data_IF_997569972069
#
_entry.id   IF_997569972069
#
_cell.length_a   1.000
_cell.length_b   1.000
_cell.length_c   1.000
_cell.angle_alpha   90.00
_cell.angle_beta   90.00
_cell.angle_gamma   90.00
#
_symmetry.space_group_name_H-M   'P 1'
#
loop_
_entity.id
_entity.type
_entity.pdbx_description
1 polymer ?
#
# COMPACT_ATOMS: atom_id res chain seq x y z
N UNK A 1 -12.70 7.84 -5.33
CA UNK A 1 -11.73 7.47 -4.18
C UNK A 1 -10.76 8.78 -3.69
N UNK A 2 -10.75 9.82 -3.73
CA UNK A 2 -10.19 11.16 -3.28
C UNK A 2 -10.84 11.29 -1.50
N UNK A 3 -12.09 11.12 -1.74
CA UNK A 3 -12.87 11.55 -0.13
C UNK A 3 -12.06 9.98 0.80
N UNK A 4 -12.09 8.94 0.38
CA UNK A 4 -11.70 7.77 1.05
C UNK A 4 -10.01 8.55 1.45
N UNK A 5 -9.00 8.36 0.18
CA UNK A 5 -7.50 8.47 0.81
C UNK A 5 -7.59 9.97 1.54
N UNK A 6 -8.67 11.09 1.98
CA UNK A 6 -8.53 12.07 3.01
C UNK A 6 -8.84 11.72 4.28
N UNK A 7 -10.20 10.54 4.12
CA UNK A 7 -9.81 10.66 5.33
C UNK A 7 -9.36 9.62 5.83
N UNK A 8 -8.47 8.69 5.03
CA UNK A 8 -7.23 7.69 5.82
C UNK A 8 -6.31 8.97 5.88
N UNK A 9 -5.79 9.37 5.20
CA UNK A 9 -4.99 10.39 5.72
C UNK A 9 -4.80 11.10 6.91
N UNK A 10 -6.30 11.44 6.79
CA UNK A 10 -6.99 12.93 8.17
C UNK A 10 -6.49 11.82 9.33
N UNK A 11 -6.67 10.49 9.58
CA UNK A 11 -6.80 9.25 10.92
C UNK A 11 -5.00 9.70 10.93
N UNK A 12 -4.23 9.06 10.03
CA UNK A 12 -2.99 9.34 10.34
C UNK A 12 -2.40 10.79 10.65
N UNK A 13 -2.96 11.70 10.32
CA UNK A 13 -2.06 12.97 10.53
C UNK A 13 -3.36 13.17 12.11
N UNK A 14 -4.37 12.53 12.45
CA UNK A 14 -5.17 12.98 13.76
C UNK A 14 -4.46 12.17 14.84
N UNK A 15 -4.10 10.84 14.66
CA UNK A 15 -3.44 9.78 15.80
C UNK A 15 -2.07 9.51 15.85
N UNK A 16 -1.33 9.95 14.96
CA UNK A 16 0.36 10.10 14.60
C UNK A 16 0.97 11.35 14.82
N UNK A 17 2.40 11.35 14.44
CA UNK A 17 3.00 12.82 14.02
C UNK A 17 3.12 13.29 12.61
N UNK A 18 2.31 12.08 11.79
CA UNK A 18 3.14 11.96 10.70
C UNK A 18 1.43 13.17 9.80
N UNK A 19 2.10 13.95 8.21
CA UNK A 19 1.14 14.78 7.78
C UNK A 19 0.93 14.73 6.59
N UNK A 20 0.05 14.37 5.90
CA UNK A 20 0.16 14.42 4.68
C UNK A 20 -0.97 15.28 4.07
N UNK A 21 -0.22 16.71 3.53
CA UNK A 21 -1.00 17.27 2.58
C UNK A 21 -0.48 17.43 1.12
N UNK A 22 -1.68 18.12 0.65
CA UNK A 22 -1.44 18.22 -1.02
C UNK A 22 -0.63 18.86 -1.38
N UNK A 23 0.73 19.13 -2.13
CA UNK A 23 1.63 20.17 -2.28
C UNK A 23 1.91 19.45 -3.91
N UNK A 24 1.88 20.33 -4.78
CA UNK A 24 2.39 19.94 -6.10
C UNK A 24 3.37 20.51 -6.54
N UNK A 25 4.01 21.17 -5.28
CA UNK A 25 5.82 21.90 -5.92
C UNK A 25 6.66 20.92 -5.03
N UNK A 26 6.22 20.04 -4.32
CA UNK A 26 7.27 19.01 -3.80
C UNK A 26 7.71 17.86 -5.04
N UNK A 27 9.49 17.48 -4.95
CA UNK A 27 10.10 16.74 -5.90
C UNK A 27 9.75 15.38 -5.37
N UNK A 28 9.24 15.28 -4.34
CA UNK A 28 8.89 13.53 -3.37
C UNK A 28 7.34 13.82 -3.41
N UNK A 29 6.54 13.04 -4.03
CA UNK A 29 5.24 13.22 -3.70
C UNK A 29 4.50 11.77 -3.83
N UNK A 30 3.58 11.64 -3.23
CA UNK A 30 2.55 10.56 -3.28
C UNK A 30 1.94 11.62 -4.94
N UNK A 31 1.37 10.39 -6.00
CA UNK A 31 0.42 10.10 -6.60
C UNK A 31 -0.53 9.04 -6.32
N UNK A 32 -1.90 9.42 -5.84
CA UNK A 32 -2.72 8.77 -5.96
C UNK A 32 -3.95 8.45 -7.16
N UNK A 33 -3.89 7.13 -7.67
CA UNK A 33 -4.55 7.16 -9.00
C UNK A 33 -5.17 6.04 -9.34
N UNK A 34 -6.33 5.63 -9.81
CA UNK A 34 -7.23 4.46 -10.18
C UNK A 34 -6.37 3.72 -10.89
N UNK A 35 -5.59 2.68 -10.53
CA UNK A 35 -5.24 1.35 -11.86
C UNK A 35 -6.15 -0.28 -11.08
N UNK A 36 -5.41 -0.98 -11.59
CA UNK A 36 -6.21 -2.70 -11.27
C UNK A 36 -5.44 -2.78 -9.81
N UNK A 37 -6.38 -2.68 -9.09
CA UNK A 37 -5.91 -3.38 -7.40
C UNK A 37 -5.45 -2.41 -6.25
N UNK A 38 -5.26 -2.76 -5.31
CA UNK A 38 -4.92 -1.88 -4.03
C UNK A 38 -3.78 -2.17 -4.12
N UNK A 39 -2.33 -0.77 -3.81
CA UNK A 39 -1.49 -1.34 -3.54
C UNK A 39 -0.56 0.30 -3.57
N UNK A 40 0.58 -0.21 -3.09
CA UNK A 40 1.62 0.96 -2.77
C UNK A 40 2.71 0.52 -2.75
N UNK A 41 3.94 1.30 -3.07
CA UNK A 41 5.22 1.06 -2.84
C UNK A 41 5.49 1.02 -1.31
N UNK A 42 6.42 0.13 -0.59
CA UNK A 42 6.78 0.35 0.58
C UNK A 42 8.27 1.47 0.42
N UNK A 43 7.72 2.49 1.76
CA UNK A 43 8.62 3.54 2.07
C UNK A 43 8.67 4.30 1.10
N UNK A 44 9.53 5.25 1.74
CA UNK A 44 9.88 6.54 0.27
C UNK A 44 11.09 6.27 -0.74
N UNK A 45 10.70 6.05 -1.77
CA UNK A 45 11.41 5.86 -2.90
C UNK A 45 12.21 6.97 -3.70
N UNK A 46 11.71 8.34 -3.32
CA UNK A 46 12.27 9.50 -3.96
C UNK A 46 11.75 9.63 -5.35
N UNK A 47 11.25 10.69 -5.67
CA UNK A 47 10.40 11.79 -6.89
C UNK A 47 9.08 11.24 -6.69
N UNK A 48 8.38 11.51 -7.70
CA UNK A 48 6.85 11.17 -7.72
C UNK A 48 6.61 9.25 -7.38
N UNK A 49 5.89 8.95 -6.86
CA UNK A 49 5.92 7.64 -6.61
C UNK A 49 4.29 7.34 -6.25
N UNK A 50 3.73 6.11 -6.90
CA UNK A 50 2.08 5.74 -7.08
C UNK A 50 1.81 4.83 -6.03
N UNK A 51 0.69 5.16 -5.91
CA UNK A 51 -0.70 4.51 -4.90
C UNK A 51 -1.89 4.08 -5.71
N UNK A 52 -2.15 3.45 -5.85
CA UNK A 52 -3.47 2.73 -6.50
C UNK A 52 -4.61 2.38 -5.34
N UNK A 53 -5.95 3.19 -5.58
CA UNK A 53 -6.39 2.85 -5.02
C UNK A 53 -7.84 2.41 -6.24
N UNK A 54 -7.84 1.43 -6.57
CA UNK A 54 -8.85 0.81 -7.92
C UNK A 54 -9.92 0.21 -7.65
N UNK A 55 -10.90 0.17 -8.67
CA UNK A 55 -12.18 -1.09 -8.31
C UNK A 55 -11.93 -1.55 -7.27
N UNK A 56 -13.12 -1.87 -6.04
CA UNK A 56 -12.64 -2.81 -4.43
C UNK A 56 -12.16 -1.75 -3.53
N UNK A 57 -11.12 -1.09 -4.02
CA UNK A 57 -10.18 -0.08 -2.92
C UNK A 57 -11.08 0.79 -1.76
N UNK A 58 -12.46 0.97 -2.27
CA UNK A 58 -13.03 2.07 -1.91
C UNK A 58 -13.43 2.50 -0.40
N UNK A 59 -12.74 1.32 0.56
CA UNK A 59 -12.35 1.57 1.82
C UNK A 59 -11.23 2.04 2.67
N UNK A 60 -12.11 2.82 3.93
CA UNK A 60 -10.93 3.32 4.40
C UNK A 60 -9.90 2.84 5.12
N UNK A 61 -10.00 1.70 5.59
CA UNK A 61 -9.11 1.08 6.07
C UNK A 61 -8.02 0.56 5.14
N UNK A 62 -8.79 -0.23 3.77
CA UNK A 62 -7.97 -0.61 2.48
C UNK A 62 -6.42 0.61 2.65
N UNK A 63 -7.08 2.39 2.23
CA UNK A 63 -6.70 3.44 2.19
C UNK A 63 -5.46 3.97 3.16
N UNK A 64 -6.27 3.08 4.24
CA UNK A 64 -5.17 3.15 5.85
C UNK A 64 -4.11 2.68 5.45
N UNK A 65 -4.13 1.23 5.16
CA UNK A 65 -2.92 0.05 4.45
C UNK A 65 -2.28 0.55 4.01
N UNK A 66 -2.91 1.32 2.71
CA UNK A 66 -1.38 1.50 1.86
C UNK A 66 -1.19 2.58 2.01
N UNK A 67 -1.40 3.72 2.53
CA UNK A 67 -0.98 4.46 3.30
C UNK A 67 0.31 4.06 4.34
N UNK A 68 0.12 2.95 5.10
CA UNK A 68 0.88 1.99 5.82
C UNK A 68 1.62 1.26 4.69
N UNK A 69 1.99 1.11 3.91
CA UNK A 69 2.82 0.45 2.83
C UNK A 69 4.33 1.89 2.32
N UNK A 70 3.38 3.32 2.14
CA UNK A 70 3.77 4.55 1.60
C UNK A 70 4.66 5.15 2.73
N UNK A 71 4.27 4.80 4.19
CA UNK A 71 5.70 5.02 5.10
C UNK A 71 6.39 3.76 5.61
N UNK A 72 6.65 2.86 4.84
CA UNK A 72 7.37 1.66 5.02
C UNK A 72 7.19 0.43 5.62
N UNK A 73 5.77 0.57 6.11
CA UNK A 73 5.45 -1.09 6.85
C UNK A 73 4.99 -2.09 5.55
N UNK A 74 5.48 -3.47 6.07
CA UNK A 74 5.25 -4.48 5.42
C UNK A 74 3.88 -5.37 5.98
N UNK A 75 3.67 -5.97 5.46
CA UNK A 75 2.56 -6.70 5.99
C UNK A 75 3.11 -7.84 7.26
N UNK A 76 2.19 -7.39 8.36
CA UNK A 76 2.54 -8.21 9.38
C UNK A 76 3.52 -9.66 9.54
N UNK A 77 2.66 -10.44 8.68
CA UNK A 77 2.89 -11.95 8.07
C UNK A 77 4.50 -11.88 8.35
N UNK A 78 4.66 -11.09 7.55
CA UNK A 78 6.44 -11.13 7.43
C UNK A 78 7.18 -10.57 8.09
N UNK A 79 7.08 -10.48 9.59
CA UNK A 79 7.91 -10.40 10.17
C UNK A 79 9.09 -11.25 10.51
N UNK A 80 10.31 -11.22 11.33
CA UNK A 80 11.12 -12.07 11.32
C UNK A 80 10.82 -13.18 12.32
N UNK A 81 10.20 -12.73 12.98
CA UNK A 81 9.56 -13.61 14.31
C UNK A 81 8.01 -14.44 13.79
N UNK A 82 7.62 -13.67 12.95
CA UNK A 82 6.38 -14.42 12.55
C UNK A 82 5.96 -16.06 12.75
N UNK A 83 7.00 -16.97 12.43
CA UNK A 83 6.77 -18.21 13.02
C UNK A 83 6.80 -18.77 14.46
N UNK A 84 6.66 -17.62 15.40
CA UNK A 84 6.20 -17.80 16.82
C UNK A 84 4.71 -17.43 16.92
N UNK A 85 4.01 -17.28 15.83
CA UNK A 85 2.36 -16.96 15.81
C UNK A 85 2.17 -17.35 14.77
N UNK A 86 2.16 -17.48 13.85
CA UNK A 86 1.53 -18.30 12.55
C UNK A 86 2.50 -19.04 12.17
N UNK A 87 1.16 -20.06 11.40
CA UNK A 87 1.51 -21.20 10.33
C UNK A 87 1.04 -20.58 9.04
N UNK A 88 2.10 -20.75 7.92
CA UNK A 88 1.80 -20.70 6.97
C UNK A 88 1.61 -22.02 6.04
N UNK A 89 0.41 -22.33 5.90
CA UNK A 89 -0.15 -23.74 5.13
C UNK A 89 -0.27 -23.34 3.67
N UNK A 90 1.50 -23.40 3.40
CA UNK A 90 1.57 -23.74 1.81
C UNK A 90 0.97 -23.94 0.66
N UNK A 91 0.07 -25.37 1.14
CA UNK A 91 -0.47 -25.94 0.78
C UNK A 91 -1.93 -25.16 -0.39
N UNK A 92 -2.15 -24.27 0.61
CA UNK A 92 -3.16 -23.38 0.42
C UNK A 92 -2.83 -22.42 -0.09
N UNK A 93 -1.62 -21.90 -0.56
CA UNK A 93 -1.45 -20.48 -1.20
C UNK A 93 -1.63 -20.95 -2.88
N UNK A 94 -2.14 -20.09 -3.45
CA UNK A 94 -2.27 -20.24 -4.77
C UNK A 94 -0.68 -20.18 -5.54
N UNK A 95 0.30 -20.83 -5.95
CA UNK A 95 1.24 -20.61 -6.66
C UNK A 95 0.97 -19.91 -7.91
N UNK A 96 1.84 -18.71 -8.08
CA UNK A 96 1.84 -17.41 -9.36
C UNK A 96 2.88 -18.84 -9.99
N UNK A 97 2.04 -19.25 -11.42
CA UNK A 97 2.83 -19.95 -12.40
C UNK A 97 3.39 -18.99 -12.93
N UNK A 98 4.54 -18.56 -13.37
CA UNK A 98 4.96 -17.21 -14.55
C UNK A 98 5.01 -18.58 -15.65
N UNK A 99 3.91 -18.14 -16.43
CA UNK A 99 3.83 -19.19 -17.48
C UNK A 99 4.81 -18.45 -18.56
N UNK A 100 5.95 -19.11 -18.40
CA UNK A 100 7.05 -18.78 -19.54
C UNK A 100 6.89 -18.56 -20.91
N UNK A 101 5.94 -18.99 -21.48
CA UNK A 101 5.37 -18.92 -22.79
C UNK A 101 5.15 -17.41 -23.20
N UNK A 102 4.77 -16.78 -22.74
CA UNK A 102 4.82 -15.18 -23.20
C UNK A 102 6.60 -14.62 -22.70
N UNK A 103 7.42 -14.85 -23.56
CA UNK A 103 8.54 -13.77 -23.53
C UNK A 103 8.01 -12.64 -24.46
N UNK A 104 7.92 -11.54 -23.33
CA UNK A 104 8.15 -10.15 -23.77
C UNK A 104 9.59 -10.18 -24.68
#
# INVERSE_FOLDING_TARGET
MRNVFVKAAKQWNDLTCIDFKENDGTKDKLYVFQETGCWSNVGRRGGKQSLSLGEGCESVGVALHELGHTLGFFHTMSRHDRDDYITINSENVKVFRRDTRTGS
#
